data_IF_017608677737
#
_entry.id   IF_017608677737
#
_cell.length_a   1.000
_cell.length_b   1.000
_cell.length_c   1.000
_cell.angle_alpha   90.00
_cell.angle_beta   90.00
_cell.angle_gamma   90.00
#
_symmetry.space_group_name_H-M   'P 1'
#
loop_
_entity.id
_entity.type
_entity.pdbx_description
1 polymer ?
#
# COMPACT_ATOMS: atom_id res chain seq x y z
N UNK A 1 -9.58 0.04 -0.68
CA UNK A 1 -11.21 0.72 -0.54
C UNK A 1 -11.26 1.12 -2.01
N UNK A 2 -11.99 1.74 -2.15
CA UNK A 2 -12.53 2.16 -3.40
C UNK A 2 -13.72 3.37 -3.49
N UNK A 3 -13.89 4.41 -3.88
CA UNK A 3 -14.91 5.76 -3.96
C UNK A 3 -15.67 5.45 -5.50
N UNK A 4 -16.75 5.56 -5.30
CA UNK A 4 -17.60 6.58 -6.95
C UNK A 4 -16.96 7.54 -7.02
N UNK A 5 -16.44 7.78 -8.85
CA UNK A 5 -16.42 9.05 -9.21
C UNK A 5 -17.26 9.91 -8.96
N UNK A 6 -18.62 9.47 -8.82
CA UNK A 6 -19.13 10.48 -8.57
C UNK A 6 -19.44 11.21 -7.28
N UNK A 7 -19.85 12.37 -7.02
CA UNK A 7 -19.41 13.03 -5.56
C UNK A 7 -18.62 13.58 -5.13
N UNK A 8 -16.96 13.56 -5.66
CA UNK A 8 -15.97 13.49 -4.90
C UNK A 8 -16.09 15.05 -3.81
N UNK A 9 -16.75 15.92 -4.22
CA UNK A 9 -16.79 16.85 -3.48
C UNK A 9 -17.30 16.47 -2.08
N UNK A 10 -17.84 15.31 -1.70
CA UNK A 10 -18.32 14.89 -0.44
C UNK A 10 -17.30 14.11 0.17
N UNK A 11 -16.10 14.25 0.00
CA UNK A 11 -15.10 13.80 0.15
C UNK A 11 -15.16 12.18 0.89
N UNK A 12 -16.35 11.52 0.76
CA UNK A 12 -16.46 10.71 1.73
C UNK A 12 -15.43 9.34 2.37
N UNK A 13 -14.16 9.02 1.12
CA UNK A 13 -13.15 8.42 1.81
C UNK A 13 -12.48 8.74 3.27
N UNK A 14 -12.32 10.05 3.46
CA UNK A 14 -11.80 10.90 4.48
C UNK A 14 -12.94 10.06 5.90
N UNK A 15 -14.30 10.29 5.46
CA UNK A 15 -15.33 9.87 6.88
C UNK A 15 -15.28 8.43 6.71
N UNK A 16 -15.17 7.87 5.64
CA UNK A 16 -14.89 6.17 6.15
C UNK A 16 -13.35 6.05 7.04
N UNK A 17 -12.52 7.04 6.81
CA UNK A 17 -11.85 5.80 7.52
C UNK A 17 -11.46 7.12 8.75
N UNK A 18 -12.11 8.53 8.88
CA UNK A 18 -12.01 8.79 10.33
C UNK A 18 -12.97 7.80 11.36
N UNK A 19 -14.38 7.33 10.54
CA UNK A 19 -15.36 6.60 11.23
C UNK A 19 -14.08 5.25 11.90
N UNK A 20 -13.77 4.59 11.19
CA UNK A 20 -12.66 3.00 11.48
C UNK A 20 -11.90 3.51 11.85
N UNK A 21 -11.11 4.58 12.27
CA UNK A 21 -10.16 5.30 12.92
C UNK A 21 -10.86 5.33 14.65
N UNK A 22 -12.07 5.62 14.40
CA UNK A 22 -13.10 5.81 15.60
C UNK A 22 -13.31 4.61 16.58
N UNK A 23 -13.54 3.72 15.28
CA UNK A 23 -14.00 2.45 15.80
C UNK A 23 -13.01 1.62 16.26
N UNK A 24 -11.74 1.49 15.50
CA UNK A 24 -10.54 0.72 15.54
C UNK A 24 -10.09 1.37 17.70
N UNK A 25 -10.39 2.56 18.07
CA UNK A 25 -10.04 2.92 19.11
C UNK A 25 -10.98 2.71 20.40
N UNK A 26 -12.33 2.63 20.12
CA UNK A 26 -13.13 1.88 20.34
C UNK A 26 -13.26 0.73 21.14
N UNK A 27 -12.24 0.01 20.13
CA UNK A 27 -12.06 -1.44 20.68
C UNK A 27 -10.83 -1.60 21.29
N UNK A 28 -9.88 -0.23 21.43
CA UNK A 28 -8.49 -0.49 22.52
C UNK A 28 -7.26 -0.30 21.39
N UNK A 29 -7.80 -0.46 20.32
CA UNK A 29 -6.38 -0.57 19.05
C UNK A 29 -5.82 1.48 19.59
N UNK A 30 -4.30 0.59 19.30
CA UNK A 30 -3.67 2.02 19.20
C UNK A 30 -2.93 2.41 17.76
N UNK A 31 -2.82 1.35 16.68
CA UNK A 31 -2.13 1.76 15.68
C UNK A 31 -3.49 1.52 14.33
N UNK A 32 -3.20 2.59 13.78
CA UNK A 32 -4.47 2.26 12.19
C UNK A 32 -2.94 2.29 11.08
N UNK A 33 -2.98 0.98 10.17
CA UNK A 33 -2.17 0.96 9.42
C UNK A 33 -2.75 1.65 8.06
N UNK A 34 -2.28 2.84 7.22
CA UNK A 34 -2.83 2.40 5.85
C UNK A 34 -2.34 2.30 4.62
N UNK A 35 -1.15 1.04 4.95
CA UNK A 35 -0.47 -0.15 3.99
C UNK A 35 0.24 1.20 3.29
N UNK A 36 1.19 0.66 2.38
CA UNK A 36 2.04 0.85 1.60
C UNK A 36 1.65 2.15 0.24
N UNK A 37 2.39 3.30 0.71
CA UNK A 37 2.63 4.46 -0.19
C UNK A 37 3.52 4.75 -1.58
N UNK A 38 3.23 5.42 -2.35
CA UNK A 38 4.08 5.48 -4.17
C UNK A 38 3.91 6.70 -4.46
N UNK A 39 4.85 7.57 -3.93
CA UNK A 39 4.99 8.85 -4.32
C UNK A 39 4.65 8.91 -6.18
N UNK A 40 5.46 8.22 -6.56
CA UNK A 40 5.46 8.06 -8.42
C UNK A 40 4.31 7.28 -9.12
N UNK A 41 4.00 6.14 -8.53
CA UNK A 41 2.84 5.53 -9.16
C UNK A 41 1.45 6.12 -8.29
N UNK A 42 1.03 6.53 -7.65
CA UNK A 42 0.10 7.07 -7.11
C UNK A 42 -0.11 8.01 -6.57
N UNK A 43 0.69 9.30 -6.75
CA UNK A 43 0.89 10.87 -6.18
C UNK A 43 -0.31 11.13 -5.42
N UNK A 44 -1.75 10.63 -5.84
CA UNK A 44 -3.08 11.40 -4.98
C UNK A 44 -3.07 10.31 -4.00
N UNK A 45 -3.03 9.21 -4.07
CA UNK A 45 -2.96 7.96 -3.00
C UNK A 45 -2.40 8.47 -1.75
N UNK A 46 -1.17 8.71 -2.19
CA UNK A 46 -0.02 9.07 -1.00
C UNK A 46 -0.61 10.28 -0.45
N UNK A 47 -0.52 10.94 -0.96
CA UNK A 47 -1.15 12.27 -0.04
C UNK A 47 -2.55 12.16 0.50
N UNK A 48 -3.15 11.58 0.34
CA UNK A 48 -4.36 11.18 0.92
C UNK A 48 -4.02 10.02 1.98
N UNK A 49 -3.16 9.82 2.09
CA UNK A 49 -2.41 8.95 3.24
C UNK A 49 -1.88 9.85 4.09
N UNK A 50 -1.36 10.64 3.78
CA UNK A 50 0.13 11.64 4.33
C UNK A 50 -0.95 13.12 5.25
N UNK A 51 -2.16 13.09 4.50
CA UNK A 51 -2.88 14.20 5.40
C UNK A 51 -3.63 13.68 6.61
N UNK A 52 -3.56 11.97 6.79
CA UNK A 52 -3.37 11.45 8.12
C UNK A 52 -2.73 12.20 9.09
N UNK A 53 -1.72 12.26 8.91
CA UNK A 53 -0.19 12.65 9.56
C UNK A 53 0.16 11.05 10.64
N UNK A 54 0.09 10.49 9.95
CA UNK A 54 1.30 8.95 10.22
C UNK A 54 2.31 9.23 10.18
N UNK A 55 2.75 8.08 10.37
CA UNK A 55 4.40 7.90 10.28
C UNK A 55 4.84 6.98 9.11
N UNK A 56 5.56 7.30 8.48
CA UNK A 56 6.14 6.69 7.42
C UNK A 56 6.92 5.50 7.94
N UNK A 57 6.67 4.19 7.60
CA UNK A 57 7.40 2.67 8.11
C UNK A 57 7.83 1.92 7.06
N UNK A 58 9.12 2.13 6.88
CA UNK A 58 10.02 1.32 5.45
C UNK A 58 10.19 0.11 6.30
N UNK A 59 9.76 -1.15 5.34
CA UNK A 59 10.43 -2.45 5.66
C UNK A 59 11.56 -3.17 4.82
N UNK A 60 11.70 -3.55 5.53
CA UNK A 60 13.36 -4.73 4.74
C UNK A 60 12.66 -5.16 3.20
N UNK A 61 13.20 -5.20 2.25
CA UNK A 61 12.60 -5.96 1.29
C UNK A 61 12.88 -7.11 0.82
N UNK A 62 11.94 -7.77 0.19
CA UNK A 62 11.58 -9.02 -0.19
C UNK A 62 12.60 -10.05 -0.09
N UNK A 63 13.04 -10.83 0.59
CA UNK A 63 14.04 -12.01 0.18
C UNK A 63 13.61 -12.99 -0.23
N UNK A 64 13.99 -13.87 -1.14
CA UNK A 64 14.09 -14.74 -1.97
C UNK A 64 14.92 -16.24 -1.57
N UNK A 65 14.69 -16.69 -0.87
CA UNK A 65 14.85 -18.38 -0.15
C UNK A 65 15.00 -19.19 -1.29
N UNK A 66 16.31 -19.75 -1.42
CA UNK A 66 16.68 -19.82 -3.24
C UNK A 66 17.24 -21.63 -3.29
N UNK A 67 16.20 -22.61 -2.57
CA UNK A 67 16.54 -24.39 -3.14
C UNK A 67 16.88 -24.93 -4.29
N UNK A 68 16.84 -24.13 -5.15
CA UNK A 68 17.62 -24.73 -6.19
C UNK A 68 17.77 -23.71 -7.06
N UNK A 69 19.70 -23.58 -7.18
CA UNK A 69 20.33 -22.50 -7.86
C UNK A 69 19.82 -22.54 -9.23
N UNK A 70 19.92 -23.58 -9.80
CA UNK A 70 19.87 -23.64 -11.42
C UNK A 70 19.20 -23.32 -11.73
N UNK A 71 17.63 -23.43 -11.50
CA UNK A 71 15.90 -23.32 -11.52
C UNK A 71 15.82 -22.20 -11.32
N UNK A 72 16.34 -21.60 -10.42
CA UNK A 72 15.74 -19.94 -9.91
C UNK A 72 17.11 -18.90 -10.86
N UNK A 73 17.86 -19.35 -11.08
CA UNK A 73 18.78 -18.75 -12.26
C UNK A 73 18.00 -19.01 -13.58
N UNK A 74 17.30 -19.68 -14.18
CA UNK A 74 16.72 -19.74 -15.16
C UNK A 74 15.26 -19.13 -15.43
N UNK A 75 14.72 -19.40 -14.68
CA UNK A 75 13.54 -18.63 -13.94
C UNK A 75 13.89 -16.58 -14.00
N UNK A 76 15.09 -16.14 -13.01
CA UNK A 76 15.34 -15.37 -13.58
C UNK A 76 15.63 -14.72 -14.42
N UNK A 77 16.80 -15.24 -15.36
CA UNK A 77 16.75 -14.97 -16.81
C UNK A 77 15.53 -14.96 -17.86
N UNK A 78 14.77 -15.87 -18.01
CA UNK A 78 13.25 -15.97 -18.31
C UNK A 78 12.70 -14.48 -17.93
N UNK A 79 12.62 -14.11 -16.79
CA UNK A 79 11.65 -13.23 -16.22
C UNK A 79 12.18 -12.00 -16.63
N UNK A 80 13.54 -11.25 -16.64
CA UNK A 80 14.04 -10.46 -17.19
C UNK A 80 13.91 -10.56 -18.65
N UNK A 81 13.87 -11.00 -19.53
CA UNK A 81 13.74 -11.37 -21.15
C UNK A 81 11.85 -11.24 -21.47
N UNK A 82 11.26 -12.23 -20.15
CA UNK A 82 9.76 -11.74 -20.50
C UNK A 82 9.29 -9.93 -20.62
N UNK A 83 9.59 -9.91 -19.02
CA UNK A 83 9.45 -8.59 -18.43
C UNK A 83 9.59 -7.05 -19.15
N UNK A 84 10.54 -7.22 -20.17
CA UNK A 84 10.60 -6.01 -21.09
C UNK A 84 9.43 -5.97 -22.22
N UNK A 85 8.49 -5.62 -21.78
CA UNK A 85 7.02 -5.04 -22.81
C UNK A 85 6.09 -4.39 -21.64
#
# INVERSE_FOLDING_TARGET
>A
GGSSSARRDVMAPYLLHWEIMKEAARHGFSIYDFWGIDKVRWPGLTRFKEGFRGTDVTYPESADIVFRKFLYFAYRSFRRVAGRT
#
